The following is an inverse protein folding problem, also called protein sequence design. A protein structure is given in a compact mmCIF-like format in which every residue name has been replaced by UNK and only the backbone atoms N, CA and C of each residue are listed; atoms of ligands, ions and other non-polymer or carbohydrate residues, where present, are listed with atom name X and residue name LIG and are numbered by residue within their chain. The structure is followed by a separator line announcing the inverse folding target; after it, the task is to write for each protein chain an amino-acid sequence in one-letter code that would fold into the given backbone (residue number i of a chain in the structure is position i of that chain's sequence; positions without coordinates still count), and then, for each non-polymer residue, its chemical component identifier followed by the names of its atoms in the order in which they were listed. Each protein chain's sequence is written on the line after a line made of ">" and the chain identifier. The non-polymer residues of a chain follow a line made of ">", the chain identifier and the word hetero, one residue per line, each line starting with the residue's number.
data_IF_448706722758
#
_entry.id   IF_448706722758
#
_cell.length_a   1.000
_cell.length_b   1.000
_cell.length_c   1.000
_cell.angle_alpha   90.00
_cell.angle_beta   90.00
_cell.angle_gamma   90.00
#
_symmetry.space_group_name_H-M   'P 1'
#
loop_
_entity.id
_entity.type
_entity.pdbx_description
1 polymer ?
#
# COMPACT_ATOMS: atom_id res chain seq x y z
N UNK A 1 26.30 16.68 13.79
CA UNK A 1 26.63 15.55 13.09
C UNK A 1 26.17 15.65 11.79
N UNK A 2 27.04 15.09 10.45
CA UNK A 2 26.73 15.28 9.18
C UNK A 2 26.31 13.80 8.84
N UNK A 3 25.16 14.11 7.57
CA UNK A 3 24.87 12.80 7.33
C UNK A 3 25.85 12.63 5.99
N UNK A 4 26.54 11.45 5.80
CA UNK A 4 26.94 10.90 4.80
C UNK A 4 26.33 11.01 3.63
N UNK A 5 26.47 11.60 2.44
CA UNK A 5 25.67 10.74 0.97
C UNK A 5 25.54 9.65 1.22
N UNK A 6 24.56 9.03 0.49
CA UNK A 6 24.53 7.92 0.15
C UNK A 6 24.00 7.08 1.55
N UNK A 7 24.13 7.86 3.16
CA UNK A 7 23.62 6.63 3.74
C UNK A 7 21.53 6.87 3.65
N UNK A 8 21.60 5.26 4.00
CA UNK A 8 20.86 4.86 4.53
C UNK A 8 19.60 4.99 5.44
N UNK A 9 19.02 5.74 5.36
CA UNK A 9 17.85 5.96 6.83
C UNK A 9 16.36 5.74 6.70
N UNK A 10 15.60 5.58 7.66
CA UNK A 10 14.51 4.96 7.77
C UNK A 10 13.88 6.60 8.20
N UNK A 11 12.69 7.24 7.91
CA UNK A 11 12.20 8.84 7.73
C UNK A 11 10.35 8.55 7.65
N UNK A 12 10.07 9.29 8.64
CA UNK A 12 8.54 9.42 8.25
C UNK A 12 7.99 9.75 7.42
N UNK A 13 7.17 8.84 6.68
CA UNK A 13 6.59 9.12 5.19
C UNK A 13 6.55 11.14 5.30
N UNK A 14 6.15 11.84 5.87
CA UNK A 14 5.35 13.10 5.82
C UNK A 14 6.78 13.79 5.60
N UNK A 15 7.96 13.71 6.05
CA UNK A 15 9.38 13.86 5.97
C UNK A 15 9.81 14.04 5.08
N UNK A 16 9.44 13.23 4.25
CA UNK A 16 9.97 12.27 2.87
C UNK A 16 9.45 12.98 1.78
N UNK A 17 8.03 13.09 2.02
CA UNK A 17 7.47 14.18 1.02
C UNK A 17 7.62 15.22 1.25
N UNK A 18 7.78 16.25 2.44
CA UNK A 18 8.38 17.44 2.42
C UNK A 18 9.72 17.95 1.87
N UNK A 19 10.46 16.90 1.92
CA UNK A 19 11.63 16.64 1.19
C UNK A 19 11.40 16.86 -0.42
N UNK A 20 10.52 15.69 -0.78
CA UNK A 20 10.66 15.96 -2.36
C UNK A 20 9.92 16.83 -2.67
N UNK A 21 8.76 17.85 -2.08
CA UNK A 21 8.08 18.64 -2.91
C UNK A 21 8.76 20.05 -2.82
N UNK A 22 9.55 20.29 -1.81
CA UNK A 22 10.37 21.25 -1.78
C UNK A 22 11.91 21.32 -2.26
N UNK A 23 12.30 20.13 -3.08
CA UNK A 23 13.53 20.08 -3.57
C UNK A 23 13.53 20.51 -4.92
N UNK A 24 13.52 21.42 -5.29
CA UNK A 24 13.39 21.83 -6.77
C UNK A 24 14.98 22.64 -7.30
N UNK A 25 15.82 22.38 -8.04
CA UNK A 25 15.76 21.43 -8.80
C UNK A 25 16.33 20.32 -8.89
N UNK A 26 16.68 19.81 -7.83
CA UNK A 26 16.96 17.85 -7.63
C UNK A 26 16.31 17.82 -6.54
N UNK A 27 16.18 16.48 -6.30
CA UNK A 27 15.50 15.51 -4.90
C UNK A 27 16.75 15.25 -4.32
N UNK A 28 17.48 15.63 -3.37
CA UNK A 28 18.77 14.96 -2.82
C UNK A 28 18.94 13.44 -1.69
N UNK A 29 17.42 12.65 -2.15
CA UNK A 29 17.47 11.52 -1.48
C UNK A 29 16.63 10.42 -3.18
N UNK A 30 17.15 9.06 -2.45
CA UNK A 30 16.56 8.20 -3.30
C UNK A 30 15.49 7.76 -2.44
N UNK A 31 13.98 7.19 -3.04
CA UNK A 31 12.93 6.43 -2.21
C UNK A 31 12.99 4.86 -2.65
N UNK A 32 13.79 4.00 -1.61
CA UNK A 32 13.34 2.58 -1.79
C UNK A 32 11.56 2.51 -1.58
N UNK A 33 11.74 1.28 -2.18
CA UNK A 33 10.51 0.99 -2.36
C UNK A 33 10.03 -0.41 -0.63
N UNK A 34 9.36 0.03 -0.64
CA UNK A 34 9.13 -1.17 0.98
C UNK A 34 8.48 -2.47 0.51
N UNK A 35 9.03 -3.46 1.22
CA UNK A 35 9.19 -4.78 0.93
C UNK A 35 7.44 -5.34 0.93
N UNK A 36 6.34 -4.86 1.42
CA UNK A 36 4.50 -4.96 1.36
C UNK A 36 4.73 -4.49 0.01
N UNK A 37 5.46 -3.48 -0.58
CA UNK A 37 5.10 -2.80 -2.38
C UNK A 37 6.04 -3.70 -2.69
N UNK A 38 6.77 -4.79 -2.93
CA UNK A 38 7.74 -5.51 -3.15
C UNK A 38 7.80 -6.88 -4.34
N UNK A 39 8.12 -6.83 -5.16
CA UNK A 39 7.29 -8.20 -6.03
C UNK A 39 6.73 -9.15 -5.74
N UNK A 40 7.22 -10.22 -4.62
CA UNK A 40 6.02 -10.86 -3.74
C UNK A 40 4.44 -10.60 -3.46
N UNK A 41 4.41 -9.23 -2.57
CA UNK A 41 3.53 -8.75 -2.52
C UNK A 41 2.43 -8.48 -3.67
N UNK A 42 3.20 -7.66 -4.72
CA UNK A 42 2.58 -7.25 -6.14
C UNK A 42 2.35 -8.85 -6.77
N UNK A 43 2.72 -10.04 -6.81
CA UNK A 43 2.84 -11.40 -7.31
C UNK A 43 1.31 -11.88 -6.79
N UNK A 44 1.38 -11.80 -5.13
CA UNK A 44 0.02 -12.64 -4.31
C UNK A 44 -1.14 -11.32 -5.14
N UNK A 45 -1.11 -10.43 -4.74
CA UNK A 45 -2.32 -9.58 -4.66
C UNK A 45 -2.71 -9.74 -6.76
N UNK A 46 -2.10 -9.87 -7.43
CA UNK A 46 -2.10 -10.57 -9.01
C UNK A 46 -2.76 -11.89 -9.32
N UNK A 47 -2.08 -12.50 -8.59
CA UNK A 47 -2.49 -13.98 -8.26
C UNK A 47 -3.98 -14.13 -7.70
N UNK A 48 -4.50 -13.79 -6.49
CA UNK A 48 -5.45 -13.30 -5.69
C UNK A 48 -5.56 -12.45 -4.52
N UNK A 49 -6.38 -11.31 -4.95
CA UNK A 49 -6.28 -10.44 -4.05
C UNK A 49 -6.85 -10.30 -2.70
N UNK A 50 -7.97 -11.40 -2.91
CA UNK A 50 -8.58 -11.54 -1.59
C UNK A 50 -7.69 -12.52 -0.27
N UNK A 51 -7.27 -12.87 -0.92
CA UNK A 51 -6.34 -13.91 0.04
C UNK A 51 -5.10 -13.49 1.16
N UNK A 52 -4.81 -12.36 0.20
CA UNK A 52 -4.10 -11.68 0.81
C UNK A 52 -4.19 -10.79 2.23
N UNK A 53 -3.26 -10.67 3.41
CA UNK A 53 -3.87 -10.51 4.68
C UNK A 53 -2.73 -8.66 4.55
N UNK A 54 -4.01 -7.84 4.45
CA UNK A 54 -3.47 -6.65 4.46
C UNK A 54 -2.37 -6.01 5.72
N UNK A 55 -3.49 -6.20 6.44
CA UNK A 55 -3.34 -5.78 7.84
C UNK A 55 -1.72 -5.79 8.43
N UNK A 56 -1.87 -7.16 8.21
CA UNK A 56 -0.02 -7.32 8.93
C UNK A 56 1.18 -6.81 7.43
N UNK A 57 1.02 -6.85 6.74
CA UNK A 57 1.69 -5.86 5.54
C UNK A 57 1.77 -4.32 5.74
N UNK A 58 0.71 -4.10 5.79
CA UNK A 58 0.26 -2.31 6.40
C UNK A 58 -1.37 -1.96 6.84
N UNK A 59 -1.15 -1.67 7.82
CA UNK A 59 -2.78 -1.64 8.21
C UNK A 59 -3.37 -0.62 7.46
N UNK A 60 -3.03 0.30 6.70
CA UNK A 60 -3.66 1.56 5.78
C UNK A 60 -2.85 0.90 4.34
N UNK A 61 -3.00 0.01 3.67
CA UNK A 61 -2.14 -0.50 2.68
C UNK A 61 -2.55 0.09 1.28
N UNK A 62 -3.98 0.24 1.28
CA UNK A 62 -4.48 1.06 -0.27
C UNK A 62 -4.29 2.40 -0.18
N UNK A 63 -4.59 2.61 0.74
CA UNK A 63 -4.46 4.43 1.34
C UNK A 63 -3.03 5.05 1.31
N UNK A 64 -1.84 4.40 1.95
CA UNK A 64 -0.38 4.41 2.03
C UNK A 64 -0.08 4.32 0.44
N UNK A 65 -0.64 3.27 -0.15
CA UNK A 65 0.01 3.02 -1.74
C UNK A 65 -0.41 4.68 -2.13
N UNK A 66 -1.81 5.19 -2.19
CA UNK A 66 -1.78 6.26 -2.92
C UNK A 66 -1.15 7.56 -2.59
N UNK A 67 -0.34 7.41 -1.65
CA UNK A 67 0.19 8.51 -1.50
C UNK A 67 1.58 7.96 -1.50
N UNK A 68 2.17 7.42 -1.51
CA UNK A 68 3.44 6.58 -1.94
C UNK A 68 3.80 6.64 -3.33
N UNK A 69 3.12 6.85 -4.18
CA UNK A 69 2.90 7.01 -5.41
C UNK A 69 2.62 8.35 -6.26
N UNK A 70 2.36 8.95 -5.15
CA UNK A 70 3.04 10.76 -5.36
C UNK A 70 4.48 11.22 -5.49
N UNK A 71 5.10 10.07 -4.64
CA UNK A 71 6.81 10.71 -4.66
C UNK A 71 7.42 9.94 -5.33
N UNK A 72 6.75 8.74 -6.29
CA UNK A 72 7.88 7.89 -6.77
C UNK A 72 6.84 7.48 -8.57
N UNK A 73 7.65 7.40 -9.56
CA UNK A 73 6.64 6.75 -10.52
C UNK A 73 6.81 4.84 -10.29
N UNK A 74 5.35 4.45 -10.32
CA UNK A 74 5.52 2.99 -11.02
C UNK A 74 4.38 2.73 -11.14
N UNK A 75 3.78 2.54 -12.26
CA UNK A 75 2.76 2.39 -13.27
C UNK A 75 2.27 1.29 -12.90
N UNK A 76 3.30 0.15 -12.27
CA UNK A 76 3.01 -1.25 -12.42
C UNK A 76 2.36 -2.11 -11.26
N UNK A 77 2.78 -0.33 -9.68
CA UNK A 77 2.52 -0.78 -8.54
C UNK A 77 0.90 -0.14 -8.93
N UNK A 78 0.52 1.05 -9.30
CA UNK A 78 -0.78 1.75 -10.00
C UNK A 78 -1.70 0.24 -9.87
N UNK A 79 -0.99 0.10 -11.07
CA UNK A 79 -2.55 -0.89 -11.91
C UNK A 79 -2.55 -2.63 -10.94
N UNK A 80 -1.29 -2.48 -9.82
CA UNK A 80 -1.86 -3.41 -9.14
C UNK A 80 -2.97 -3.36 -7.96
N UNK A 81 -2.46 -1.91 -7.06
CA UNK A 81 -3.50 -1.25 -6.38
C UNK A 81 -4.96 -1.12 -6.83
N UNK A 82 -5.07 -0.86 -8.10
CA UNK A 82 -6.58 -0.51 -8.36
C UNK A 82 -7.15 -2.03 -8.38
N UNK A 83 -6.64 -2.71 -9.67
CA UNK A 83 -6.73 -3.98 -9.74
C UNK A 83 -7.54 -5.16 -8.57
N UNK A 84 -6.37 -4.75 -7.47
CA UNK A 84 -6.28 -5.66 -6.01
C UNK A 84 -7.61 -4.52 -5.64
N UNK A 85 -7.72 -3.56 -5.49
CA UNK A 85 -8.92 -3.07 -4.97
C UNK A 85 -10.29 -3.39 -5.38
N UNK A 86 -10.59 -3.64 -6.46
CA UNK A 86 -11.38 -3.46 -7.26
C UNK A 86 -12.23 -4.94 -7.12
N UNK A 87 -11.51 -6.02 -7.14
CA UNK A 87 -11.58 -7.57 -6.75
C UNK A 87 -12.09 -7.88 -5.52
N UNK A 88 -11.14 -7.11 -4.26
CA UNK A 88 -11.77 -7.15 -3.06
C UNK A 88 -12.73 -6.58 -2.41
N UNK A 89 -13.37 -5.34 -3.23
CA UNK A 89 -14.38 -4.36 -3.20
C UNK A 89 -15.54 -5.01 -3.57
N UNK A 90 -15.55 -5.97 -4.75
CA UNK A 90 -16.59 -7.07 -5.19
C UNK A 90 -16.99 -8.00 -4.17
N UNK A 91 -16.02 -8.79 -3.27
CA UNK A 91 -15.96 -9.45 -1.91
C UNK A 91 -16.56 -9.00 -0.82
N UNK A 92 -16.41 -7.35 -0.92
CA UNK A 92 -17.01 -6.76 0.62
C UNK A 92 -18.36 -6.42 0.46
N UNK A 93 -18.96 -6.07 -0.94
CA UNK A 93 -20.30 -6.23 -2.03
C UNK A 93 -21.26 -7.33 -1.46
N UNK A 94 -20.53 -8.53 -1.66
CA UNK A 94 -21.01 -10.08 -1.33
C UNK A 94 -21.10 -10.01 0.05
N UNK A 95 -20.18 -9.99 1.05
CA UNK A 95 -20.12 -10.15 2.36
C UNK A 95 -21.04 -9.60 2.94
N UNK A 96 -21.28 -8.13 2.55
CA UNK A 96 -22.18 -7.48 3.70
C UNK A 96 -24.04 -7.34 2.86
N UNK A 97 -24.37 -8.07 1.83
CA UNK A 97 -25.53 -8.22 1.42
C UNK A 97 -25.92 -10.09 1.38
N UNK A 98 -24.72 -10.61 1.58
CA UNK A 98 -25.30 -12.41 2.03
C UNK A 98 -25.18 -12.41 3.55
N UNK A 99 -26.27 -12.23 4.32
CA UNK A 99 -26.52 -11.90 5.49
C UNK A 99 -26.41 -13.10 6.64
N UNK A 100 -24.97 -13.05 6.55
CA UNK A 100 -24.50 -14.26 7.96
C UNK A 100 -24.14 -15.35 7.38
N UNK A 101 -22.82 -15.07 6.73
CA UNK A 101 -21.75 -16.31 6.43
C UNK A 101 -20.70 -16.42 7.70
N UNK A 102 -20.47 -17.72 7.73
CA UNK A 102 -20.02 -18.01 9.19
C UNK A 102 -18.31 -18.06 9.27
N UNK A 103 -17.68 -17.04 8.05
CA UNK A 103 -16.50 -16.62 7.75
C UNK A 103 -16.32 -14.95 7.37
N UNK A 104 -17.15 -14.67 8.46
CA UNK A 104 -17.27 -13.06 8.48
C UNK A 104 -16.26 -12.69 9.20
N UNK A 105 -15.68 -12.99 10.23
CA UNK A 105 -14.98 -12.51 10.99
C UNK A 105 -13.34 -12.72 10.85
N UNK A 106 -13.33 -13.64 10.00
CA UNK A 106 -12.37 -13.90 9.19
C UNK A 106 -11.43 -13.38 8.00
N UNK A 107 -12.70 -12.77 7.30
CA UNK A 107 -12.76 -12.11 6.37
C UNK A 107 -12.30 -10.39 6.12
N UNK A 108 -12.96 -10.01 7.72
CA UNK A 108 -12.67 -8.56 8.24
C UNK A 108 -10.81 -8.40 9.26
N UNK A 109 -11.08 -9.44 9.48
CA UNK A 109 -9.10 -9.62 9.66
C UNK A 109 -8.53 -9.83 8.54
N UNK A 110 -8.76 -9.45 7.27
CA UNK A 110 -8.01 -9.50 5.95
C UNK A 110 -8.10 -7.44 5.73
N UNK A 111 -9.25 -7.31 5.87
CA UNK A 111 -9.22 -5.81 5.40
C UNK A 111 -8.34 -4.80 6.04
N UNK A 112 -7.75 -3.99 5.05
CA UNK A 112 -7.35 -2.85 5.60
C UNK A 112 -8.09 -1.43 6.25
N UNK A 113 -7.57 -0.95 6.38
CA UNK A 113 -8.50 0.43 6.79
C UNK A 113 -9.65 1.45 5.87
N UNK A 114 -9.06 1.41 5.05
CA UNK A 114 -10.11 1.55 3.67
C UNK A 114 -10.59 1.10 3.56
N UNK A 115 -11.08 -0.34 3.65
CA UNK A 115 -11.84 -0.96 3.57
C UNK A 115 -12.78 -1.33 4.44
N UNK A 116 -12.51 -0.65 5.93
CA UNK A 116 -13.20 -0.83 7.07
C UNK A 116 -14.21 0.48 6.98
N UNK A 117 -13.83 1.29 6.48
CA UNK A 117 -14.70 2.82 6.56
C UNK A 117 -15.90 2.78 5.62
#
# INVERSE_FOLDING_TARGET
>A
MKLKAGSRIDIPFWMAREIVSNSEPTVPMDIETPEFFGPKVRNALRANATSVDLPKLCPSFFRFGLHFLQLIDDPALATVLESGFKARLMMTMDHTQSGGNNNLAEYLDLLDDTERD
#
